data_IF_684524806495
#
_entry.id   IF_684524806495
#
_cell.length_a   1.000
_cell.length_b   1.000
_cell.length_c   1.000
_cell.angle_alpha   90.00
_cell.angle_beta   90.00
_cell.angle_gamma   90.00
#
_symmetry.space_group_name_H-M   'P 1'
#
loop_
_entity.id
_entity.type
_entity.pdbx_description
1 polymer ?
#
# COMPACT_ATOMS: atom_id res chain seq x y z
N UNK A 1 -24.08 50.40 42.53
CA UNK A 1 -23.07 49.12 41.93
C UNK A 1 -23.83 48.16 41.29
N UNK A 2 -24.70 47.81 41.53
CA UNK A 2 -25.53 46.72 40.73
C UNK A 2 -25.66 46.79 38.89
N UNK A 3 -26.33 48.17 38.99
CA UNK A 3 -26.58 48.38 37.40
C UNK A 3 -25.46 48.45 36.48
N UNK A 4 -24.41 48.45 36.72
CA UNK A 4 -22.68 48.40 35.93
C UNK A 4 -22.56 46.86 35.75
N UNK A 5 -22.96 46.14 37.19
CA UNK A 5 -22.49 44.56 36.28
C UNK A 5 -23.96 43.60 35.84
N UNK A 6 -24.83 44.53 35.74
CA UNK A 6 -26.23 43.98 34.99
C UNK A 6 -25.95 44.16 33.43
N UNK A 7 -25.50 45.36 33.29
CA UNK A 7 -25.01 46.21 31.74
C UNK A 7 -23.60 45.00 30.80
N UNK A 8 -22.94 44.22 32.10
CA UNK A 8 -21.42 44.31 31.43
C UNK A 8 -22.12 42.34 31.30
N UNK A 9 -22.90 42.05 32.79
CA UNK A 9 -23.53 40.39 32.23
C UNK A 9 -24.03 40.27 30.85
N UNK A 10 -25.19 41.19 30.39
CA UNK A 10 -26.01 41.58 29.74
C UNK A 10 -25.00 41.68 28.09
N UNK A 11 -24.28 42.58 28.14
CA UNK A 11 -23.21 42.85 26.98
C UNK A 11 -22.47 41.12 26.65
N UNK A 12 -22.03 40.70 27.75
CA UNK A 12 -21.30 39.20 27.69
C UNK A 12 -22.33 38.21 26.89
N UNK A 13 -23.56 38.04 27.55
CA UNK A 13 -24.56 37.17 27.17
C UNK A 13 -24.60 37.47 25.58
N UNK A 14 -25.00 38.40 25.43
CA UNK A 14 -25.38 38.91 23.86
C UNK A 14 -24.27 38.71 23.03
N UNK A 15 -22.90 39.40 23.48
CA UNK A 15 -21.97 38.43 22.83
C UNK A 15 -21.49 37.15 22.50
N UNK A 16 -21.79 36.04 23.38
CA UNK A 16 -21.55 34.69 23.43
C UNK A 16 -22.81 34.11 22.96
N UNK A 17 -24.01 34.73 22.77
CA UNK A 17 -25.27 34.19 21.91
C UNK A 17 -25.07 34.45 20.41
N UNK A 18 -24.28 35.38 20.02
CA UNK A 18 -23.74 35.97 18.66
C UNK A 18 -22.82 34.89 18.32
N UNK A 19 -21.80 34.64 19.09
CA UNK A 19 -20.61 33.74 19.01
C UNK A 19 -21.39 32.39 18.77
N UNK A 20 -22.29 31.99 19.45
CA UNK A 20 -22.46 30.62 19.01
C UNK A 20 -23.64 30.37 17.95
N UNK A 21 -24.13 31.18 17.59
CA UNK A 21 -25.06 31.24 16.53
C UNK A 21 -24.28 31.28 15.33
N UNK A 22 -23.11 32.00 14.99
CA UNK A 22 -21.49 31.88 13.92
C UNK A 22 -21.54 30.55 13.93
N UNK A 23 -21.19 30.27 15.10
CA UNK A 23 -20.16 28.86 15.36
C UNK A 23 -20.74 27.92 14.89
N UNK A 24 -22.41 27.51 15.05
CA UNK A 24 -23.25 26.88 14.63
C UNK A 24 -23.30 26.69 12.85
N UNK A 25 -23.55 28.08 12.61
CA UNK A 25 -24.16 28.04 11.32
C UNK A 25 -22.81 27.77 10.25
N UNK A 26 -21.11 28.18 10.76
CA UNK A 26 -19.76 27.83 10.14
C UNK A 26 -20.10 25.94 10.13
N UNK A 27 -20.09 25.38 11.41
CA UNK A 27 -20.22 24.05 11.82
C UNK A 27 -21.01 22.93 10.42
N UNK A 28 -22.59 24.10 10.20
CA UNK A 28 -23.55 23.35 9.62
C UNK A 28 -22.61 23.63 7.74
N UNK A 29 -22.11 24.82 7.50
CA UNK A 29 -21.48 25.05 6.23
C UNK A 29 -20.50 23.60 5.95
N UNK A 30 -19.48 23.65 7.06
CA UNK A 30 -18.55 22.74 7.01
C UNK A 30 -19.01 21.12 6.99
N UNK A 31 -19.93 21.04 7.65
CA UNK A 31 -20.52 19.55 7.41
C UNK A 31 -21.41 19.31 6.06
N UNK A 32 -21.87 20.33 5.27
CA UNK A 32 -22.53 20.63 4.04
C UNK A 32 -21.54 20.93 2.67
N UNK A 33 -20.30 20.89 3.13
CA UNK A 33 -19.38 20.85 2.32
C UNK A 33 -18.55 19.82 2.41
N UNK A 34 -18.25 18.73 3.37
CA UNK A 34 -17.94 17.87 3.85
C UNK A 34 -18.60 16.54 2.73
N UNK A 35 -20.25 16.72 2.72
CA UNK A 35 -21.33 15.71 2.43
C UNK A 35 -21.00 15.98 1.17
N UNK A 36 -21.05 17.25 0.20
CA UNK A 36 -21.09 17.35 -0.92
C UNK A 36 -19.82 16.53 -1.65
N UNK A 37 -18.59 16.75 -0.88
CA UNK A 37 -17.50 16.40 -1.23
C UNK A 37 -17.92 14.74 -1.28
N UNK A 38 -18.15 13.88 -0.05
CA UNK A 38 -18.43 12.48 0.01
C UNK A 38 -19.19 12.05 -1.01
N UNK A 39 -20.11 13.08 -1.68
CA UNK A 39 -20.99 12.95 -2.61
C UNK A 39 -20.65 12.45 -4.24
N UNK A 40 -19.72 13.70 -4.57
CA UNK A 40 -18.98 13.47 -5.59
C UNK A 40 -18.04 12.28 -5.55
N UNK A 41 -17.53 12.37 -4.46
CA UNK A 41 -16.14 10.89 -4.82
C UNK A 41 -17.47 9.68 -4.97
N UNK A 42 -18.44 9.40 -3.94
CA UNK A 42 -18.87 8.10 -4.28
C UNK A 42 -19.74 8.48 -5.91
N UNK A 43 -20.13 9.09 -6.17
CA UNK A 43 -20.99 9.27 -7.43
C UNK A 43 -19.47 9.18 -8.34
N UNK A 44 -18.30 9.92 -8.37
CA UNK A 44 -17.37 9.30 -9.29
C UNK A 44 -16.85 7.52 -9.32
N UNK A 45 -16.86 7.66 -8.22
CA UNK A 45 -16.46 5.74 -7.49
C UNK A 45 -17.95 5.07 -8.22
N UNK A 46 -18.99 5.18 -8.17
CA UNK A 46 -20.22 4.00 -9.01
C UNK A 46 -20.12 4.64 -10.20
N UNK A 47 -19.76 5.53 -11.02
CA UNK A 47 -19.47 5.89 -11.99
C UNK A 47 -18.31 5.05 -13.13
N UNK A 48 -17.06 4.83 -12.01
CA UNK A 48 -15.88 4.11 -12.53
C UNK A 48 -16.57 2.43 -12.01
N UNK A 49 -17.06 2.23 -11.19
CA UNK A 49 -17.58 1.03 -11.09
C UNK A 49 -18.26 0.58 -12.20
N UNK A 50 -19.78 1.28 -12.57
CA UNK A 50 -20.52 1.11 -13.42
C UNK A 50 -19.93 1.20 -15.15
N UNK A 51 -19.01 1.77 -15.11
CA UNK A 51 -17.79 1.43 -16.73
C UNK A 51 -17.06 0.41 -16.72
N UNK A 52 -16.69 -0.40 -15.70
CA UNK A 52 -15.43 -1.49 -15.09
C UNK A 52 -16.74 -2.60 -15.57
N UNK A 53 -18.11 -2.44 -15.27
CA UNK A 53 -19.39 -3.38 -15.11
C UNK A 53 -19.77 -4.27 -16.72
N UNK A 54 -19.40 -2.23 -17.31
CA UNK A 54 -19.94 -2.32 -18.50
C UNK A 54 -18.79 -2.92 -19.61
N UNK A 55 -17.69 -2.79 -19.33
CA UNK A 55 -16.29 -3.32 -19.85
C UNK A 55 -16.29 -5.09 -19.78
N UNK A 56 -16.33 -5.45 -18.57
CA UNK A 56 -16.77 -6.44 -18.06
C UNK A 56 -17.90 -6.96 -18.36
N UNK A 57 -18.80 -6.31 -19.05
CA UNK A 57 -19.91 -7.05 -19.60
C UNK A 57 -19.85 -7.78 -21.12
N UNK A 58 -19.31 -9.33 -21.27
CA UNK A 58 -18.73 -10.15 -22.11
C UNK A 58 -19.95 -9.69 -23.49
N UNK A 59 -21.12 -9.91 -23.28
CA UNK A 59 -22.42 -9.59 -24.20
C UNK A 59 -22.65 -8.28 -24.49
N UNK A 60 -22.00 -7.56 -25.34
CA UNK A 60 -23.19 -6.99 -26.41
C UNK A 60 -24.53 -7.44 -26.76
N UNK A 61 -25.71 -7.03 -26.31
CA UNK A 61 -27.20 -7.76 -26.97
C UNK A 61 -26.65 -8.40 -28.21
N UNK A 62 -26.19 -9.53 -28.74
CA UNK A 62 -26.44 -9.83 -29.74
C UNK A 62 -27.13 -9.45 -30.84
N UNK A 63 -26.28 -8.93 -32.01
CA UNK A 63 -27.48 -7.59 -32.92
C UNK A 63 -28.44 -9.35 -33.83
N UNK A 64 -29.62 -9.29 -33.52
CA UNK A 64 -30.47 -10.56 -33.67
C UNK A 64 -30.53 -10.95 -34.95
N UNK A 65 -29.36 -12.18 -35.24
CA UNK A 65 -28.94 -12.40 -36.44
C UNK A 65 -30.75 -12.96 -37.14
N UNK A 66 -30.73 -12.64 -38.04
CA UNK A 66 -31.86 -13.25 -38.90
C UNK A 66 -31.99 -14.92 -39.37
N UNK A 67 -32.95 -15.72 -39.50
CA UNK A 67 -32.77 -17.23 -39.99
C UNK A 67 -32.08 -17.07 -40.88
N UNK A 68 -31.57 -16.79 -42.15
CA UNK A 68 -30.68 -17.35 -42.98
C UNK A 68 -29.42 -16.99 -42.56
N UNK A 69 -29.18 -15.64 -41.43
CA UNK A 69 -27.70 -15.97 -41.34
C UNK A 69 -26.92 -16.70 -40.58
N UNK A 70 -28.32 -17.26 -39.66
CA UNK A 70 -28.02 -18.28 -38.87
C UNK A 70 -27.41 -19.87 -39.42
N UNK A 71 -28.02 -19.92 -40.15
CA UNK A 71 -28.29 -21.13 -41.49
C UNK A 71 -26.84 -20.80 -41.85
N UNK A 72 -26.25 -19.89 -42.98
CA UNK A 72 -25.15 -19.78 -42.87
C UNK A 72 -23.91 -19.79 -42.33
N UNK A 73 -24.06 -19.29 -41.06
CA UNK A 73 -22.85 -19.69 -39.87
C UNK A 73 -22.86 -21.12 -39.48
N UNK A 74 -23.96 -21.49 -39.23
CA UNK A 74 -23.83 -22.92 -39.41
C UNK A 74 -23.29 -23.94 -40.51
N UNK A 75 -23.61 -23.15 -41.74
CA UNK A 75 -22.81 -24.58 -42.41
C UNK A 75 -21.23 -23.96 -42.43
N UNK A 76 -20.68 -22.56 -42.49
CA UNK A 76 -19.48 -22.08 -42.25
C UNK A 76 -18.83 -23.32 -40.75
N UNK A 77 -19.44 -23.48 -39.93
CA UNK A 77 -19.13 -24.04 -38.93
C UNK A 77 -18.78 -25.64 -39.36
N UNK A 78 -20.17 -26.66 -39.81
CA UNK A 78 -20.27 -26.98 -40.26
C UNK A 78 -18.90 -27.94 -41.30
N UNK A 79 -18.86 -27.33 -42.25
CA UNK A 79 -17.62 -27.09 -43.15
C UNK A 79 -16.27 -27.38 -42.34
N UNK A 80 -16.36 -26.00 -41.63
CA UNK A 80 -14.85 -26.16 -40.49
C UNK A 80 -14.55 -27.63 -40.06
N UNK A 81 -15.97 -28.29 -39.32
CA UNK A 81 -15.18 -29.06 -38.72
C UNK A 81 -15.55 -30.24 -39.59
N UNK A 82 -15.68 -30.42 -40.73
CA UNK A 82 -15.69 -31.50 -42.25
C UNK A 82 -14.06 -31.40 -42.43
N UNK A 83 -13.61 -30.06 -42.38
CA UNK A 83 -12.10 -29.47 -42.80
C UNK A 83 -10.95 -30.32 -41.63
N UNK A 84 -12.21 -30.12 -40.50
CA UNK A 84 -10.96 -30.55 -39.15
C UNK A 84 -11.51 -31.54 -38.21
N UNK A 85 -11.79 -32.67 -38.64
CA UNK A 85 -12.17 -33.50 -37.42
C UNK A 85 -11.40 -33.60 -36.55
N UNK A 86 -11.24 -33.12 -35.26
CA UNK A 86 -11.13 -33.32 -34.08
C UNK A 86 -11.10 -34.70 -33.10
N UNK A 87 -10.29 -35.30 -32.21
CA UNK A 87 -10.69 -36.76 -31.64
C UNK A 87 -11.95 -36.62 -30.55
N UNK A 88 -12.65 -36.82 -31.03
CA UNK A 88 -14.13 -37.08 -30.17
C UNK A 88 -14.07 -37.07 -28.98
N UNK A 89 -13.99 -35.89 -28.10
CA UNK A 89 -13.47 -36.13 -26.69
C UNK A 89 -14.96 -35.98 -26.14
N UNK A 90 -15.45 -37.42 -25.09
CA UNK A 90 -17.11 -37.39 -24.40
C UNK A 90 -16.52 -36.10 -23.79
N UNK A 91 -18.55 -35.99 -23.60
CA UNK A 91 -18.85 -34.79 -22.91
C UNK A 91 -18.24 -34.92 -21.50
N UNK A 92 -17.98 -35.93 -20.63
CA UNK A 92 -17.76 -36.05 -19.49
C UNK A 92 -16.47 -35.62 -19.51
N UNK A 93 -15.24 -36.17 -20.50
CA UNK A 93 -13.89 -36.00 -20.70
C UNK A 93 -13.71 -34.42 -20.77
N UNK A 94 -14.49 -33.93 -21.29
CA UNK A 94 -14.77 -31.98 -21.79
C UNK A 94 -14.80 -31.64 -20.32
N UNK A 95 -15.97 -31.94 -19.85
CA UNK A 95 -15.93 -31.13 -18.50
C UNK A 95 -15.02 -31.46 -17.37
N UNK A 96 -14.52 -32.75 -17.38
CA UNK A 96 -13.59 -32.74 -16.46
C UNK A 96 -12.49 -31.86 -16.61
N UNK A 97 -11.62 -31.69 -18.05
CA UNK A 97 -10.37 -30.98 -18.57
C UNK A 97 -11.46 -29.44 -17.83
N UNK A 98 -12.47 -29.25 -18.84
CA UNK A 98 -12.85 -27.92 -17.95
C UNK A 98 -12.69 -27.88 -16.54
N UNK A 99 -12.98 -28.50 -15.57
CA UNK A 99 -12.99 -28.32 -13.66
C UNK A 99 -11.30 -28.48 -13.68
N UNK A 100 -10.85 -28.95 -13.87
CA UNK A 100 -9.46 -29.49 -13.73
C UNK A 100 -8.11 -27.98 -14.20
N UNK A 101 -9.08 -27.26 -15.31
CA UNK A 101 -8.47 -26.11 -15.84
C UNK A 101 -8.89 -25.27 -14.91
N UNK A 102 -10.40 -25.11 -14.08
CA UNK A 102 -10.68 -24.11 -13.22
C UNK A 102 -9.75 -24.10 -11.99
N UNK A 103 -9.73 -24.89 -11.42
CA UNK A 103 -8.80 -26.14 -10.48
C UNK A 103 -7.97 -25.28 -10.77
N UNK A 104 -6.77 -25.50 -11.70
CA UNK A 104 -5.42 -24.88 -11.88
C UNK A 104 -5.56 -23.18 -11.83
N UNK A 105 -6.04 -22.79 -12.61
CA UNK A 105 -6.11 -21.44 -12.38
C UNK A 105 -6.86 -20.62 -11.05
N UNK A 106 -7.65 -21.24 -10.23
CA UNK A 106 -7.80 -20.73 -8.75
C UNK A 106 -6.37 -21.00 -7.59
N UNK A 107 -5.94 -22.34 -8.16
CA UNK A 107 -4.10 -22.32 -7.47
C UNK A 107 -3.47 -21.35 -7.98
N UNK A 108 -2.93 -21.23 -8.95
CA UNK A 108 -2.48 -20.15 -9.62
C UNK A 108 -2.81 -18.75 -8.58
N UNK A 109 -4.42 -18.48 -9.13
CA UNK A 109 -4.69 -17.12 -8.75
C UNK A 109 -4.27 -17.01 -6.85
N UNK A 110 -4.55 -17.66 -6.37
CA UNK A 110 -4.42 -17.80 -4.71
C UNK A 110 -2.88 -17.99 -4.45
N UNK A 111 -1.71 -18.28 -5.34
CA UNK A 111 -0.20 -18.58 -4.95
C UNK A 111 -0.07 -17.29 -5.88
N UNK A 112 -0.13 -16.64 -6.87
CA UNK A 112 0.65 -15.27 -7.13
C UNK A 112 0.07 -13.52 -6.40
N UNK A 113 -1.14 -14.33 -5.77
CA UNK A 113 -1.72 -13.47 -4.65
C UNK A 113 -0.63 -13.04 -3.65
N UNK A 114 -0.21 -14.41 -3.33
CA UNK A 114 1.25 -14.22 -2.23
C UNK A 114 2.54 -13.81 -2.50
N UNK A 115 2.73 -14.11 -3.48
CA UNK A 115 3.97 -14.08 -4.60
C UNK A 115 4.19 -12.49 -4.99
N UNK A 116 3.16 -12.07 -5.71
CA UNK A 116 3.18 -10.71 -5.45
C UNK A 116 3.60 -9.64 -4.80
N UNK A 117 3.67 -10.03 -3.02
CA UNK A 117 4.03 -8.59 -2.02
C UNK A 117 5.30 -9.67 -1.82
N UNK A 118 5.71 -10.61 -2.53
CA UNK A 118 7.79 -10.79 -2.40
C UNK A 118 8.10 -10.24 -3.09
N UNK A 119 7.97 -10.27 -4.57
CA UNK A 119 7.96 -9.67 -5.93
C UNK A 119 8.51 -8.42 -5.70
N UNK A 120 7.28 -7.26 -5.01
CA UNK A 120 7.55 -6.12 -4.52
C UNK A 120 8.45 -6.05 -3.71
N UNK A 121 8.14 -6.77 -2.48
CA UNK A 121 9.32 -6.42 -1.84
C UNK A 121 10.59 -6.43 -2.41
N UNK A 122 10.72 -7.46 -2.99
CA UNK A 122 12.55 -7.77 -4.08
C UNK A 122 12.75 -6.50 -5.01
N UNK A 123 11.34 -6.62 -5.93
CA UNK A 123 11.73 -4.92 -6.33
C UNK A 123 11.80 -3.63 -5.94
N UNK A 124 11.62 -3.47 -4.40
CA UNK A 124 11.83 -2.12 -3.87
C UNK A 124 12.94 -2.28 -3.14
N UNK A 125 13.78 -3.89 -2.80
CA UNK A 125 14.58 -3.40 -2.57
C UNK A 125 15.98 -3.24 -3.72
N UNK A 126 15.74 -4.36 -4.54
CA UNK A 126 16.71 -3.60 -5.87
C UNK A 126 16.80 -2.61 -6.11
N UNK A 127 15.48 -1.58 -6.31
CA UNK A 127 15.89 -0.52 -6.46
C UNK A 127 16.49 0.21 -5.15
N UNK A 128 16.26 0.12 -3.93
CA UNK A 128 17.36 0.75 -2.77
C UNK A 128 18.47 0.72 -2.42
N UNK A 129 18.67 -0.68 -3.57
CA UNK A 129 20.67 -1.17 -3.54
C UNK A 129 20.56 -0.31 -4.98
N UNK A 130 20.04 -0.46 -5.82
CA UNK A 130 20.71 0.36 -6.76
C UNK A 130 21.01 2.12 -6.34
N UNK A 131 19.95 2.49 -5.70
CA UNK A 131 19.93 4.03 -5.52
C UNK A 131 21.16 4.14 -4.49
N UNK A 132 21.42 3.28 -3.59
CA UNK A 132 22.66 3.62 -2.43
C UNK A 132 24.00 3.56 -3.30
N UNK A 133 23.81 2.15 -4.35
CA UNK A 133 25.34 1.80 -5.27
C UNK A 133 25.10 3.55 -6.14
N UNK A 134 24.50 4.00 -6.85
CA UNK A 134 24.53 4.96 -7.28
C UNK A 134 24.83 6.16 -6.45
N UNK A 135 24.40 6.70 -5.52
CA UNK A 135 24.79 7.45 -4.59
C UNK A 135 26.41 7.27 -4.09
N UNK A 136 26.61 5.92 -4.01
CA UNK A 136 28.22 5.79 -3.24
C UNK A 136 29.00 6.09 -4.35
N UNK A 137 28.98 5.89 -5.95
CA UNK A 137 29.50 6.04 -6.93
C UNK A 137 29.63 7.37 -7.43
N UNK A 138 28.84 8.08 -7.04
CA UNK A 138 28.52 9.71 -7.19
C UNK A 138 29.26 10.45 -6.36
N UNK A 139 29.93 9.87 -4.55
CA UNK A 139 30.53 10.38 -3.69
C UNK A 139 31.88 11.26 -4.07
N UNK A 140 31.41 12.62 -3.54
CA UNK A 140 32.88 13.60 -3.84
C UNK A 140 34.07 12.94 -2.75
N UNK A 141 35.16 13.31 -3.15
CA UNK A 141 36.20 13.22 -2.58
C UNK A 141 36.35 13.48 -1.51
N UNK A 142 37.01 13.09 -0.34
CA UNK A 142 37.55 13.91 0.98
C UNK A 142 37.82 15.30 0.71
N UNK A 143 37.99 15.60 -0.11
CA UNK A 143 39.33 17.02 -0.42
C UNK A 143 38.04 17.86 -0.93
N UNK A 144 36.89 17.63 -1.65
CA UNK A 144 36.01 18.06 -2.00
C UNK A 144 34.82 18.34 -1.03
N UNK A 145 34.65 17.23 -0.36
CA UNK A 145 33.12 17.52 0.12
C UNK A 145 33.16 18.49 1.25
N UNK A 146 31.47 18.94 0.68
CA UNK A 146 30.96 20.22 0.93
C UNK A 146 29.70 19.74 2.28
N UNK A 147 29.73 20.40 2.90
CA UNK A 147 28.46 20.31 4.10
C UNK A 147 27.13 19.87 3.54
N UNK A 148 26.85 20.48 2.59
CA UNK A 148 25.47 20.19 1.49
C UNK A 148 25.21 18.60 0.78
N UNK A 149 27.00 17.93 0.65
CA UNK A 149 27.20 16.80 0.44
C UNK A 149 26.90 15.52 1.47
N UNK A 150 26.77 16.21 2.86
CA UNK A 150 26.71 14.65 3.87
C UNK A 150 25.43 14.85 3.88
N UNK A 151 24.49 16.09 3.73
CA UNK A 151 23.05 16.07 3.84
C UNK A 151 22.27 14.86 2.54
N UNK A 152 23.22 14.68 1.98
CA UNK A 152 22.28 13.86 1.19
C UNK A 152 23.38 11.88 1.43
N UNK A 153 24.14 11.89 2.34
CA UNK A 153 24.18 10.64 2.91
C UNK A 153 23.86 10.50 4.29
N UNK A 154 23.07 11.56 4.89
CA UNK A 154 22.33 11.26 5.89
C UNK A 154 20.75 11.36 5.87
N UNK A 155 20.36 10.08 7.18
CA UNK A 155 19.42 9.97 7.18
C UNK A 155 18.01 11.31 7.54
N UNK A 156 17.03 11.45 6.86
CA UNK A 156 15.94 13.11 7.41
C UNK A 156 15.35 12.46 8.49
N UNK A 157 15.49 10.97 9.27
CA UNK A 157 14.79 10.23 10.26
C UNK A 157 15.71 10.42 11.41
N UNK A 158 15.07 11.56 12.46
CA UNK A 158 15.87 11.88 13.89
C UNK A 158 16.46 10.64 14.66
N UNK A 159 15.38 10.02 14.19
CA UNK A 159 16.25 8.36 15.31
C UNK A 159 16.87 7.63 14.65
N UNK A 160 16.81 7.32 12.96
CA UNK A 160 17.73 6.83 12.52
C UNK A 160 18.80 7.36 12.36
N UNK A 161 18.98 8.81 12.05
CA UNK A 161 20.33 9.58 11.88
C UNK A 161 21.08 9.29 13.29
N UNK A 162 20.19 9.37 14.72
CA UNK A 162 20.75 9.14 16.09
C UNK A 162 21.21 8.14 16.22
N UNK A 163 20.86 6.76 16.03
CA UNK A 163 21.08 5.15 15.61
C UNK A 163 21.97 5.57 15.53
N UNK A 164 22.56 5.55 14.25
CA UNK A 164 23.53 5.42 12.97
C UNK A 164 24.21 6.02 13.84
N UNK A 165 24.84 7.11 14.30
CA UNK A 165 25.55 8.06 15.22
C UNK A 165 26.12 7.31 16.27
N UNK A 166 25.48 6.90 16.95
CA UNK A 166 25.46 6.05 18.40
C UNK A 166 26.29 4.53 17.58
N UNK A 167 25.80 4.09 16.94
CA UNK A 167 26.25 2.79 16.30
C UNK A 167 27.98 2.88 15.76
N UNK A 168 28.12 3.88 14.81
CA UNK A 168 29.23 4.66 14.22
C UNK A 168 30.34 5.07 15.99
N UNK A 169 30.12 5.56 17.04
CA UNK A 169 30.34 5.84 18.05
C UNK A 169 31.14 4.58 18.68
N UNK A 170 30.11 3.31 18.79
CA UNK A 170 30.43 2.62 19.53
C UNK A 170 31.41 1.86 18.43
N UNK A 171 31.24 1.70 17.79
CA UNK A 171 32.42 0.96 16.40
C UNK A 171 34.28 1.93 16.94
N UNK A 172 34.09 3.58 16.79
CA UNK A 172 35.08 3.87 16.72
C UNK A 172 35.55 3.36 18.25
N UNK A 173 34.64 3.80 19.26
CA UNK A 173 35.51 3.43 20.50
C UNK A 173 35.82 2.15 20.91
N UNK A 174 35.18 1.01 20.05
CA UNK A 174 35.92 -0.35 20.08
C UNK A 174 37.07 -0.73 19.25
N UNK A 175 37.36 0.04 17.89
CA UNK A 175 38.39 -0.01 17.42
C UNK A 175 39.87 0.48 18.52
N UNK A 176 39.49 1.83 18.99
CA UNK A 176 40.15 2.20 19.90
C UNK A 176 41.02 1.24 20.75
N UNK A 177 40.29 0.70 21.30
CA UNK A 177 40.36 -0.21 22.72
C UNK A 177 41.84 -0.89 22.62
N UNK A 178 42.24 -1.18 23.68
CA UNK A 178 43.43 -2.03 23.77
C UNK A 178 43.17 -3.39 23.44
N UNK A 179 44.10 -4.15 23.03
CA UNK A 179 43.76 -5.15 22.19
C UNK A 179 43.29 -6.33 23.32
N UNK A 180 43.63 -6.15 24.59
CA UNK A 180 43.48 -6.63 25.76
C UNK A 180 41.75 -7.14 26.50
N UNK A 181 40.85 -6.10 25.60
CA UNK A 181 39.52 -5.41 26.10
C UNK A 181 38.68 -6.24 25.17
N UNK A 182 39.89 -6.21 23.77
CA UNK A 182 39.04 -6.78 22.81
C UNK A 182 39.01 -8.89 22.62
N UNK A 183 39.53 -9.12 24.00
CA UNK A 183 39.95 -10.25 24.04
C UNK A 183 38.12 -11.05 24.14
N UNK A 184 37.84 -12.11 24.13
CA UNK A 184 36.14 -12.56 24.13
C UNK A 184 34.86 -12.46 23.44
N UNK A 185 35.31 -11.34 22.35
CA UNK A 185 34.51 -10.76 21.31
C UNK A 185 34.57 -11.33 20.06
N UNK A 186 35.58 -12.63 20.08
CA UNK A 186 35.91 -13.60 19.16
C UNK A 186 35.12 -14.55 19.08
N UNK A 187 34.42 -14.75 20.04
CA UNK A 187 33.34 -15.85 20.02
C UNK A 187 31.22 -15.27 19.71
N UNK A 188 31.23 -13.93 20.20
CA UNK A 188 30.56 -13.42 19.55
C UNK A 188 29.97 -12.72 18.16
N UNK A 189 29.69 -13.83 17.47
CA UNK A 189 29.36 -13.57 15.88
C UNK A 189 28.55 -12.70 15.26
N UNK A 190 28.96 -11.53 14.91
CA UNK A 190 28.36 -10.34 13.98
C UNK A 190 27.49 -10.19 13.95
N UNK A 191 26.73 -11.09 13.40
CA UNK A 191 25.07 -11.42 13.40
C UNK A 191 24.34 -11.66 14.45
N UNK A 192 24.83 -12.05 15.68
CA UNK A 192 23.91 -12.18 16.86
C UNK A 192 23.01 -10.49 17.24
N UNK A 193 22.02 -10.34 16.77
CA UNK A 193 21.51 -9.47 17.14
C UNK A 193 20.97 -9.13 18.59
N UNK A 194 21.87 -8.09 18.94
CA UNK A 194 21.67 -8.17 20.71
C UNK A 194 20.05 -8.73 21.62
N UNK A 195 19.80 -9.54 22.18
CA UNK A 195 18.37 -10.25 22.85
C UNK A 195 17.73 -9.13 22.88
N UNK A 196 18.25 -7.62 23.52
CA UNK A 196 17.72 -6.13 23.61
C UNK A 196 16.71 -5.88 22.71
N UNK A 197 17.53 -6.15 21.08
CA UNK A 197 16.85 -5.54 20.38
C UNK A 197 15.56 -6.51 19.80
N UNK A 198 15.54 -7.86 20.17
CA UNK A 198 14.59 -8.51 19.42
C UNK A 198 13.22 -8.12 20.39
N UNK A 199 13.34 -8.03 21.44
CA UNK A 199 12.85 -7.53 22.84
C UNK A 199 11.87 -6.39 22.63
N UNK A 200 12.39 -4.96 22.19
CA UNK A 200 12.08 -4.13 21.78
C UNK A 200 11.05 -3.99 20.67
N UNK A 201 11.49 -5.24 19.65
CA UNK A 201 10.87 -5.10 18.16
C UNK A 201 9.51 -5.78 18.59
N UNK A 202 9.46 -6.58 19.62
CA UNK A 202 8.13 -7.39 19.71
C UNK A 202 7.70 -6.53 20.55
N UNK A 203 7.71 -5.57 21.73
CA UNK A 203 7.08 -4.82 22.33
C UNK A 203 6.18 -3.94 21.93
N UNK A 204 6.76 -3.85 20.71
CA UNK A 204 6.41 -2.70 20.05
C UNK A 204 4.75 -2.74 19.14
N UNK A 205 4.95 -3.64 18.68
CA UNK A 205 3.94 -4.36 18.04
C UNK A 205 2.27 -4.30 18.81
N UNK A 206 1.84 -2.74 19.29
CA UNK A 206 0.47 -2.62 19.72
C UNK A 206 -0.88 -3.52 18.84
N UNK A 207 -0.67 -4.88 19.15
CA UNK A 207 -2.03 -5.77 18.72
C UNK A 207 -3.11 -5.33 19.32
N UNK A 208 -3.88 -4.60 18.89
CA UNK A 208 -5.15 -4.27 19.18
C UNK A 208 -5.77 -5.28 19.40
N UNK A 209 -6.34 -5.42 20.95
CA UNK A 209 -7.31 -6.55 21.36
C UNK A 209 -8.36 -6.53 21.03
N UNK A 210 -8.73 -7.95 20.50
CA UNK A 210 -9.50 -8.95 20.17
C UNK A 210 -10.26 -8.93 20.98
N UNK A 211 -11.37 -8.27 21.24
CA UNK A 211 -12.58 -8.25 22.61
C UNK A 211 -12.97 -10.15 22.71
N UNK A 212 -12.75 -10.71 23.96
CA UNK A 212 -13.36 -12.11 23.98
C UNK A 212 -15.18 -11.68 23.95
N UNK A 213 -15.51 -12.85 22.71
CA UNK A 213 -17.06 -12.78 23.49
C UNK A 213 -17.25 -13.74 24.31
#
# INVERSE_FOLDING_TARGET
MEGKAALTIQRHWRGYRARRKVHQQRQSLKQHKAAVIIQRAAHKFLGKCQRKRKALSPWKEPKELTSAQKLALQQKVDDYIRLHPASQMSEGMSKELHLQGQEKLAQYLLRSSLDRRAEQRREALLAQVNTDVELLMSAPSLMEATEKDLDVFMSRSVPVACKARQSHNTMLKHTRWPWWKKLGDEFMDDDMIPDDVLNTEFGTLFIGGSKSS
#
